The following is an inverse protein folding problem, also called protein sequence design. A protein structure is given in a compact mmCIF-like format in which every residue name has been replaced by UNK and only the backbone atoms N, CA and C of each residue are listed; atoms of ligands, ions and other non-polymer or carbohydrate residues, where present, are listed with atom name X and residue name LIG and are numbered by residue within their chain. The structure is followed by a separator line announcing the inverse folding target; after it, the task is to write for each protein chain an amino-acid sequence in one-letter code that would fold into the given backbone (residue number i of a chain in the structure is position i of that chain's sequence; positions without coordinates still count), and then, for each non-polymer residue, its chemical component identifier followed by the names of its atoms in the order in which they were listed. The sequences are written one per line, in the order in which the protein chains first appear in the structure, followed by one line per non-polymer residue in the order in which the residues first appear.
data_IF_495438070579
#
_entry.id   IF_495438070579
#
_cell.length_a   1.000
_cell.length_b   1.000
_cell.length_c   1.000
_cell.angle_alpha   90.00
_cell.angle_beta   90.00
_cell.angle_gamma   90.00
#
_symmetry.space_group_name_H-M   'P 1'
#
loop_
_entity.id
_entity.type
_entity.pdbx_description
1 polymer ?
#
# COMPACT_ATOMS: atom_id res chain seq x y z
N UNK A 1 6.32 25.50 -9.62
CA UNK A 1 5.40 24.43 -8.54
C UNK A 1 4.48 23.71 -9.25
N UNK A 2 4.89 22.34 -8.61
CA UNK A 2 4.26 20.83 -9.11
C UNK A 2 3.00 20.40 -8.13
N UNK A 3 1.94 19.97 -8.12
CA UNK A 3 0.80 19.25 -7.66
C UNK A 3 1.17 18.17 -7.39
N UNK A 4 1.83 17.18 -6.99
CA UNK A 4 1.83 16.04 -6.60
C UNK A 4 0.94 14.75 -5.80
N UNK A 5 0.53 13.64 -6.17
CA UNK A 5 -0.40 12.68 -5.33
C UNK A 5 0.82 11.78 -4.72
N UNK A 6 0.53 11.56 -2.95
CA UNK A 6 1.32 10.58 -2.36
C UNK A 6 0.22 9.40 -1.90
N UNK A 7 0.22 8.60 -2.45
CA UNK A 7 -0.45 7.22 -1.96
C UNK A 7 0.55 6.09 -1.12
N UNK A 8 -0.09 5.61 -0.10
CA UNK A 8 0.73 5.26 0.90
C UNK A 8 -0.02 4.10 1.40
N UNK A 9 0.69 2.76 1.69
CA UNK A 9 -0.14 1.94 2.87
C UNK A 9 -0.20 2.00 4.05
N UNK A 10 -1.10 1.85 4.48
CA UNK A 10 -1.28 2.24 6.25
C UNK A 10 -0.75 1.64 7.28
N UNK A 11 0.33 1.63 7.02
CA UNK A 11 1.15 1.28 8.17
C UNK A 11 2.06 2.15 8.74
N UNK A 12 2.58 2.28 9.60
CA UNK A 12 3.72 3.25 10.63
C UNK A 12 5.24 3.04 9.85
N UNK A 13 5.71 1.67 9.54
CA UNK A 13 6.63 1.50 9.07
C UNK A 13 6.46 1.83 7.11
N UNK A 14 5.39 2.23 6.88
CA UNK A 14 5.21 2.67 5.33
C UNK A 14 5.64 4.06 5.40
N UNK A 15 4.54 4.94 6.63
CA UNK A 15 3.80 5.96 6.58
C UNK A 15 5.48 7.10 7.43
N UNK A 16 5.58 6.80 7.96
CA UNK A 16 7.03 7.60 8.84
C UNK A 16 7.84 7.81 7.89
N UNK A 17 8.31 6.96 7.23
CA UNK A 17 9.89 7.14 6.61
C UNK A 17 9.54 8.14 4.95
N UNK A 18 7.94 8.26 4.69
CA UNK A 18 7.88 9.08 3.91
C UNK A 18 7.75 10.97 4.40
N UNK A 19 7.36 10.77 5.40
CA UNK A 19 7.09 11.90 6.15
C UNK A 19 8.12 13.21 5.84
N UNK A 20 9.19 12.56 5.78
CA UNK A 20 10.64 13.80 5.97
C UNK A 20 10.14 13.67 4.12
N UNK A 21 10.01 13.02 3.62
CA UNK A 21 10.46 13.49 2.09
C UNK A 21 9.31 14.37 1.43
N UNK A 22 8.26 14.28 2.50
CA UNK A 22 6.76 14.90 1.90
C UNK A 22 6.88 16.57 2.69
N UNK A 23 7.91 16.80 3.74
CA UNK A 23 8.16 18.13 4.28
C UNK A 23 8.72 18.51 3.19
N UNK A 24 10.18 18.13 2.75
CA UNK A 24 11.05 18.48 1.76
C UNK A 24 10.07 19.17 0.39
N UNK A 25 9.31 18.16 0.16
CA UNK A 25 8.91 18.51 -1.03
C UNK A 25 7.87 19.72 -0.99
N UNK A 26 7.49 19.94 0.48
CA UNK A 26 6.49 20.93 0.27
C UNK A 26 7.58 22.36 0.80
N UNK A 27 8.75 22.41 1.63
CA UNK A 27 9.66 23.10 1.47
C UNK A 27 10.03 23.96 0.15
N UNK A 28 10.10 22.70 -0.71
CA UNK A 28 10.75 23.40 -1.98
C UNK A 28 9.75 24.10 -2.84
N UNK A 29 8.77 24.10 -2.11
CA UNK A 29 7.32 24.98 -2.91
C UNK A 29 6.52 23.87 -3.83
N UNK A 30 6.36 22.15 -3.56
CA UNK A 30 5.61 21.19 -4.27
C UNK A 30 3.83 21.56 -3.13
N UNK A 31 3.01 21.97 -4.18
CA UNK A 31 1.75 21.42 -3.41
C UNK A 31 0.95 19.69 -3.73
N UNK A 32 1.26 19.14 -2.00
CA UNK A 32 1.36 17.25 -1.88
C UNK A 32 -0.09 17.36 -1.24
N UNK A 33 -0.86 16.23 -2.36
CA UNK A 33 -2.07 15.64 -1.76
C UNK A 33 -1.95 14.39 -1.31
N UNK A 34 -1.72 13.89 0.26
CA UNK A 34 -1.35 12.82 0.44
C UNK A 34 -2.49 11.95 0.57
N UNK A 35 -2.73 10.42 -0.09
CA UNK A 35 -3.44 9.94 0.53
C UNK A 35 -3.06 8.82 1.34
N UNK A 36 -3.91 8.48 2.59
CA UNK A 36 -3.86 7.66 3.31
C UNK A 36 -5.03 7.13 4.54
N UNK A 37 -5.01 6.52 5.60
CA UNK A 37 -6.34 6.63 6.58
C UNK A 37 -6.08 7.56 7.67
N UNK A 38 -7.24 7.64 8.20
CA UNK A 38 -7.46 8.80 8.71
C UNK A 38 -6.60 8.65 10.52
N UNK A 39 -6.42 7.63 10.63
CA UNK A 39 -4.99 7.68 12.16
C UNK A 39 -4.09 8.34 11.49
N UNK A 40 -3.62 8.62 10.40
CA UNK A 40 -2.31 9.26 10.28
C UNK A 40 -2.50 10.85 10.00
N UNK A 41 -3.19 11.42 9.81
CA UNK A 41 -3.87 12.87 9.50
C UNK A 41 -2.99 13.59 10.33
N UNK A 42 -2.79 13.84 11.73
CA UNK A 42 -2.15 14.85 12.32
C UNK A 42 -1.17 14.69 11.34
N UNK A 43 -0.11 13.47 11.32
CA UNK A 43 1.36 13.37 11.18
C UNK A 43 1.70 13.75 9.81
N UNK A 44 0.63 13.46 8.62
CA UNK A 44 0.87 13.82 7.44
C UNK A 44 0.27 15.67 7.10
N UNK A 45 -0.58 16.13 8.29
CA UNK A 45 -0.91 17.82 7.63
C UNK A 45 0.64 18.71 8.40
N UNK A 46 1.04 17.96 9.46
CA UNK A 46 2.39 18.92 10.03
C UNK A 46 2.98 18.59 9.29
N UNK A 47 3.09 17.83 8.25
CA UNK A 47 4.71 17.92 7.05
C UNK A 47 4.04 19.44 5.93
N UNK A 48 2.97 19.80 6.12
CA UNK A 48 2.61 20.65 5.01
C UNK A 48 1.29 19.96 4.15
N UNK A 49 1.63 18.78 3.67
CA UNK A 49 0.94 18.01 2.98
C UNK A 49 -0.66 18.10 3.09
N UNK A 50 -1.42 18.25 2.18
CA UNK A 50 -3.04 18.20 2.12
C UNK A 50 -3.61 16.65 2.54
N UNK A 51 -3.82 15.99 3.41
CA UNK A 51 -4.57 14.76 3.74
C UNK A 51 -6.06 14.64 2.99
N UNK A 52 -6.02 13.66 2.60
CA UNK A 52 -6.98 12.85 2.33
C UNK A 52 -7.09 11.40 2.45
N UNK A 53 -8.48 11.12 2.80
CA UNK A 53 -8.47 10.04 3.76
C UNK A 53 -9.28 8.90 2.57
N UNK A 54 -8.30 7.79 3.05
CA UNK A 54 -9.24 6.21 2.12
C UNK A 54 -9.76 5.23 2.99
N UNK A 55 -10.66 4.53 2.98
CA UNK A 55 -11.03 3.34 4.21
C UNK A 55 -9.88 2.70 4.32
N UNK A 56 -9.59 2.45 5.84
CA UNK A 56 -8.77 1.77 6.46
C UNK A 56 -9.78 0.41 6.10
N UNK A 57 -8.63 -0.56 5.08
CA UNK A 57 -9.39 -1.60 4.70
C UNK A 57 -8.44 -2.69 5.81
N UNK A 58 -7.66 -2.63 6.44
CA UNK A 58 -7.04 -3.16 7.39
C UNK A 58 -8.06 -3.55 8.87
N UNK A 59 -8.43 -2.40 8.96
CA UNK A 59 -9.57 -2.43 10.06
C UNK A 59 -10.38 -3.53 10.62
N UNK A 60 -10.59 -4.22 9.45
CA UNK A 60 -11.40 -5.13 9.70
C UNK A 60 -10.76 -6.74 9.44
N UNK A 61 -9.55 -6.84 9.62
CA UNK A 61 -8.67 -7.80 9.47
C UNK A 61 -8.15 -8.20 11.38
N UNK A 62 -8.60 -9.20 11.52
CA UNK A 62 -8.42 -9.05 12.94
C UNK A 62 -6.76 -9.73 13.25
N UNK A 63 -6.00 -9.06 13.53
CA UNK A 63 -4.62 -8.85 13.40
C UNK A 63 -3.84 -10.18 14.10
N UNK A 64 -4.88 -10.39 15.04
CA UNK A 64 -4.24 -11.78 16.32
C UNK A 64 -4.71 -12.88 15.16
N UNK A 65 -6.17 -12.96 14.99
CA UNK A 65 -6.11 -14.08 13.86
C UNK A 65 -5.10 -14.42 12.67
N UNK A 66 -4.61 -13.79 12.20
CA UNK A 66 -3.60 -13.52 11.36
C UNK A 66 -2.50 -13.68 11.62
N UNK A 67 -1.98 -13.54 12.57
CA UNK A 67 -0.65 -13.82 13.74
C UNK A 67 -0.88 -15.68 13.70
N UNK A 68 -1.80 -15.98 14.24
CA UNK A 68 -2.26 -17.06 14.79
C UNK A 68 -2.36 -18.25 13.48
N UNK A 69 -2.30 -17.95 12.28
CA UNK A 69 -2.64 -18.60 11.43
C UNK A 69 -4.25 -18.88 11.06
N UNK A 70 -4.92 -18.00 11.44
CA UNK A 70 -6.28 -18.59 11.49
C UNK A 70 -7.36 -17.94 10.37
N UNK A 71 -6.69 -17.07 9.61
CA UNK A 71 -7.33 -16.25 8.79
C UNK A 71 -6.46 -16.89 7.44
N UNK A 72 -7.43 -17.66 6.39
CA UNK A 72 -7.29 -17.89 4.83
C UNK A 72 -6.33 -17.39 4.00
N UNK A 73 -5.29 -17.15 3.69
CA UNK A 73 -4.38 -16.37 2.87
C UNK A 73 -5.12 -15.84 1.89
N UNK A 74 -6.32 -16.37 1.44
CA UNK A 74 -6.60 -16.64 0.09
C UNK A 74 -8.09 -15.68 0.39
N UNK A 75 -8.33 -15.65 1.25
CA UNK A 75 -9.92 -14.79 1.94
C UNK A 75 -9.33 -13.15 2.14
N UNK A 76 -8.28 -13.39 2.74
CA UNK A 76 -7.32 -12.16 3.16
C UNK A 76 -7.17 -11.41 1.59
N UNK A 77 -6.23 -11.87 0.75
CA UNK A 77 -6.06 -11.30 -0.55
C UNK A 77 -7.49 -11.39 -1.14
N UNK A 78 -8.39 -11.36 -1.02
CA UNK A 78 -9.62 -11.11 -1.76
C UNK A 78 -9.87 -9.83 -1.19
N UNK A 79 -10.30 -10.16 0.35
CA UNK A 79 -10.37 -8.88 0.86
C UNK A 79 -9.96 -7.44 0.68
N UNK A 80 -8.32 -7.42 0.61
CA UNK A 80 -7.84 -7.07 0.01
C UNK A 80 -7.71 -6.17 -1.49
N UNK A 81 -8.21 -6.79 -2.21
CA UNK A 81 -7.84 -6.91 -3.80
C UNK A 81 -9.47 -6.15 -3.76
N UNK A 82 -10.29 -6.49 -3.79
CA UNK A 82 -11.89 -5.88 -3.61
C UNK A 82 -11.81 -4.70 -2.60
N UNK A 83 -10.83 -4.25 -1.87
CA UNK A 83 -10.88 -3.07 -0.94
C UNK A 83 -10.16 -1.88 -1.71
N UNK A 84 -9.02 -2.38 -2.53
CA UNK A 84 -8.02 -1.91 -3.80
C UNK A 84 -9.25 -0.87 -4.48
N UNK A 85 -9.87 -1.85 -5.02
CA UNK A 85 -10.98 -1.68 -6.26
C UNK A 85 -11.76 -0.50 -5.87
N UNK A 86 -12.19 -0.88 -4.84
CA UNK A 86 -13.28 0.29 -3.95
C UNK A 86 -12.58 1.54 -4.09
N UNK A 87 -11.14 2.14 -2.85
CA UNK A 87 -10.47 3.01 -3.19
C UNK A 87 -9.99 3.60 -4.25
N UNK A 88 -9.72 2.88 -5.35
CA UNK A 88 -9.22 3.35 -6.99
C UNK A 88 -10.78 3.89 -7.93
N UNK A 89 -11.87 3.36 -7.48
CA UNK A 89 -13.04 3.99 -7.74
C UNK A 89 -13.07 5.14 -7.73
N UNK A 90 -13.28 5.30 -6.00
CA UNK A 90 -13.28 6.23 -5.72
C UNK A 90 -12.83 7.53 -5.96
N UNK A 91 -11.31 7.25 -5.34
CA UNK A 91 -10.35 8.16 -5.94
C UNK A 91 -10.25 8.75 -7.14
N UNK A 92 -10.24 8.05 -8.10
CA UNK A 92 -10.38 8.55 -9.45
C UNK A 92 -11.67 9.39 -9.52
N UNK A 93 -12.46 9.14 -9.37
CA UNK A 93 -13.60 9.99 -9.17
C UNK A 93 -13.61 11.07 -8.70
N UNK A 94 -12.94 11.60 -7.66
CA UNK A 94 -12.20 12.64 -6.98
C UNK A 94 -11.67 13.32 -8.02
N UNK A 95 -10.88 12.78 -8.08
CA UNK A 95 -9.16 13.25 -8.79
C UNK A 95 -10.04 13.87 -10.31
N UNK A 96 -11.14 13.27 -10.62
CA UNK A 96 -11.35 14.02 -12.38
C UNK A 96 -11.52 15.37 -13.02
N UNK A 97 -11.44 16.23 -12.05
CA UNK A 97 -11.34 17.55 -12.38
C UNK A 97 -10.05 18.01 -11.89
N UNK A 98 -9.28 17.71 -11.18
CA UNK A 98 -7.98 17.99 -10.93
C UNK A 98 -7.01 17.97 -11.69
N UNK A 99 -5.85 18.80 -11.59
CA UNK A 99 -4.51 18.14 -12.64
C UNK A 99 -3.38 17.99 -11.37
N UNK A 100 -2.52 17.06 -11.64
CA UNK A 100 -1.50 16.70 -11.13
C UNK A 100 -0.70 16.76 -12.02
N UNK A 101 1.05 16.93 -11.86
CA UNK A 101 2.17 16.48 -12.10
C UNK A 101 2.67 15.26 -12.40
N UNK A 102 2.59 14.83 -11.62
CA UNK A 102 3.11 13.31 -10.91
C UNK A 102 2.62 12.25 -9.60
N UNK A 103 3.27 11.11 -9.88
CA UNK A 103 2.04 10.67 -8.27
C UNK A 103 3.72 9.78 -7.91
N UNK A 104 3.96 10.14 -6.68
CA UNK A 104 5.04 8.97 -5.49
C UNK A 104 3.86 7.92 -4.87
N UNK A 105 4.08 6.83 -4.82
CA UNK A 105 3.11 5.40 -4.41
C UNK A 105 4.52 4.45 -3.80
N UNK A 106 3.84 4.23 -2.47
CA UNK A 106 4.33 3.13 -1.75
C UNK A 106 4.67 1.80 -2.51
N UNK A 107 5.11 0.97 -2.44
CA UNK A 107 5.89 -0.28 -3.77
C UNK A 107 4.57 -1.90 -2.84
N UNK A 108 4.36 -1.53 -2.10
CA UNK A 108 3.49 -2.69 -1.35
C UNK A 108 1.98 -2.06 -1.75
N UNK A 109 1.79 -1.19 -2.35
CA UNK A 109 0.18 -0.45 -2.12
C UNK A 109 0.23 -0.19 -3.88
N UNK A 110 -0.50 -1.28 -4.73
CA UNK A 110 -1.00 -0.81 -5.76
C UNK A 110 -1.74 0.24 -6.10
N UNK A 111 -2.43 0.58 -5.21
CA UNK A 111 -3.71 1.51 -5.74
C UNK A 111 -2.99 2.99 -6.17
N UNK A 112 -1.66 3.61 -5.74
CA UNK A 112 -1.26 4.78 -6.30
C UNK A 112 -0.52 4.30 -7.72
N UNK A 113 -0.12 2.87 -7.97
CA UNK A 113 0.26 2.92 -9.50
C UNK A 113 -0.81 2.40 -10.23
N UNK A 114 -2.04 2.00 -9.95
CA UNK A 114 -2.82 1.82 -10.90
C UNK A 114 -3.13 3.38 -11.16
N UNK A 115 -3.79 4.22 -10.32
CA UNK A 115 -4.19 5.29 -10.67
C UNK A 115 -3.60 6.06 -11.38
N UNK A 116 -2.33 6.12 -10.94
CA UNK A 116 -0.90 6.99 -12.09
C UNK A 116 -1.01 6.65 -13.61
N UNK A 117 -1.39 5.31 -13.74
CA UNK A 117 -1.90 5.06 -15.13
C UNK A 117 -3.11 5.11 -15.43
N UNK A 118 -3.94 5.27 -14.90
CA UNK A 118 -5.20 5.67 -15.55
C UNK A 118 -5.27 7.00 -15.60
N UNK A 119 -4.65 7.90 -14.89
CA UNK A 119 -4.68 9.76 -15.24
C UNK A 119 -3.22 9.61 -16.00
N UNK A 120 -2.95 8.67 -16.44
CA UNK A 120 -1.54 8.76 -17.55
C UNK A 120 -0.40 9.74 -16.75
N UNK A 121 -0.21 9.62 -15.44
CA UNK A 121 0.73 10.41 -14.90
C UNK A 121 1.95 9.76 -14.88
N UNK A 122 3.27 10.72 -14.59
CA UNK A 122 4.30 10.03 -14.29
C UNK A 122 4.34 9.19 -12.74
N UNK A 123 5.49 8.30 -12.37
CA UNK A 123 5.10 7.95 -11.50
C UNK A 123 6.67 7.48 -10.56
N UNK A 124 6.34 7.58 -9.44
CA UNK A 124 7.61 6.92 -8.77
C UNK A 124 7.30 5.92 -7.58
N UNK A 125 7.73 4.70 -7.27
CA UNK A 125 7.70 3.95 -6.96
C UNK A 125 8.74 4.57 -4.99
N UNK A 126 8.03 4.65 -4.50
CA UNK A 126 8.92 4.99 -2.84
C UNK A 126 8.86 3.38 -2.12
N UNK A 127 10.03 3.14 -2.15
CA UNK A 127 10.28 1.68 -1.06
C UNK A 127 10.97 1.81 -0.17
N UNK A 128 9.79 1.96 0.99
CA UNK A 128 9.98 2.16 2.51
C UNK A 128 10.06 0.45 3.15
N UNK A 129 10.72 -0.52 2.18
CA UNK A 129 10.66 -1.78 3.33
C UNK A 129 12.35 -1.79 2.60
N UNK A 130 12.47 -3.16 1.67
CA UNK A 130 13.69 -3.48 1.17
C UNK A 130 13.15 -4.23 -0.59
N UNK A 131 14.10 -3.61 -1.42
CA UNK A 131 14.08 -4.04 -2.67
C UNK A 131 13.58 -5.40 -3.12
N UNK A 132 12.62 -5.64 -3.49
CA UNK A 132 12.70 -6.84 -3.58
C UNK A 132 13.17 -7.56 -5.03
N UNK A 133 14.15 -8.20 -5.25
CA UNK A 133 14.79 -8.51 -6.60
C UNK A 133 14.25 -9.26 -7.08
N UNK A 134 14.32 -9.70 -7.94
CA UNK A 134 13.40 -11.10 -9.62
C UNK A 134 14.34 -12.15 -8.64
N UNK A 135 15.44 -12.27 -8.22
CA UNK A 135 16.55 -13.50 -7.26
C UNK A 135 15.75 -13.44 -6.01
N UNK A 136 15.40 -12.70 -5.10
CA UNK A 136 15.22 -12.37 -4.05
C UNK A 136 13.56 -12.98 -4.00
N UNK A 137 12.71 -13.03 -5.05
CA UNK A 137 11.27 -12.91 -5.21
C UNK A 137 10.97 -14.87 -5.67
N UNK A 138 11.80 -15.03 -6.38
CA UNK A 138 12.44 -16.07 -6.82
C UNK A 138 12.33 -17.14 -5.41
N UNK A 139 13.10 -16.79 -4.55
CA UNK A 139 14.19 -17.76 -3.76
C UNK A 139 12.49 -18.21 -2.48
N UNK A 140 11.88 -16.69 -2.03
CA UNK A 140 10.89 -16.51 -1.09
C UNK A 140 9.98 -17.48 -1.49
N UNK A 141 9.40 -17.47 -3.21
CA UNK A 141 8.33 -18.39 -3.69
C UNK A 141 8.76 -19.72 -3.44
N UNK A 142 9.90 -20.32 -3.92
CA UNK A 142 10.33 -21.52 -3.76
C UNK A 142 10.42 -21.84 -1.84
N UNK A 143 10.64 -21.05 -1.28
CA UNK A 143 10.65 -21.57 0.11
C UNK A 143 9.01 -21.57 0.06
N UNK A 144 8.33 -21.09 0.11
CA UNK A 144 6.87 -21.13 0.28
C UNK A 144 6.50 -22.17 -0.20
N UNK A 145 6.84 -22.64 -1.51
CA UNK A 145 6.07 -23.69 -2.20
C UNK A 145 6.42 -24.70 -1.67
N UNK A 146 7.93 -25.04 -0.58
CA UNK A 146 8.59 -26.38 0.23
C UNK A 146 7.72 -26.14 1.62
N UNK A 147 7.12 -25.24 2.05
CA UNK A 147 6.66 -24.97 3.00
C UNK A 147 5.52 -26.09 3.15
N UNK A 148 4.37 -25.51 2.15
CA UNK A 148 3.47 -25.87 1.67
C UNK A 148 3.28 -26.90 1.73
N UNK A 149 4.04 -27.89 0.52
CA UNK A 149 4.23 -29.26 0.41
C UNK A 149 4.57 -29.82 1.50
N UNK A 150 5.12 -29.51 2.59
CA UNK A 150 5.58 -30.24 3.93
C UNK A 150 4.35 -30.54 4.74
N UNK A 151 3.97 -28.88 4.78
CA UNK A 151 2.56 -29.00 5.63
C UNK A 151 1.42 -29.86 5.43
N UNK A 152 1.01 -30.07 3.55
CA UNK A 152 0.31 -31.42 3.09
C UNK A 152 0.63 -32.59 3.40
N UNK A 153 2.30 -32.53 3.39
CA UNK A 153 2.53 -33.95 3.94
C UNK A 153 2.41 -35.02 5.38
N UNK A 154 2.65 -33.65 6.44
CA UNK A 154 2.07 -33.94 7.47
C UNK A 154 0.84 -33.93 7.52
N UNK A 155 0.30 -33.01 7.18
CA UNK A 155 -1.32 -33.58 7.50
C UNK A 155 -1.95 -34.97 6.94
N UNK A 156 -1.38 -35.44 5.46
CA UNK A 156 -1.46 -36.55 4.87
C UNK A 156 -1.26 -37.81 5.97
N UNK A 157 -0.13 -37.30 7.22
CA UNK A 157 0.30 -38.34 7.84
C UNK A 157 -0.21 -38.56 8.85
N UNK A 158 -1.25 -37.36 9.70
CA UNK A 158 -2.20 -37.86 10.70
C UNK A 158 -3.49 -38.28 10.88
N UNK A 159 -4.03 -38.97 9.08
CA UNK A 159 -5.03 -39.61 8.42
C UNK A 159 -5.00 -40.87 9.12
N UNK A 160 -3.54 -41.43 10.01
CA UNK A 160 -3.75 -42.99 9.98
C UNK A 160 -3.03 -43.18 11.40
#
# INVERSE_FOLDING_TARGET
MAKVLMFNFPGEGHVNPTLALIEELVKRGEEVVYYCVEEYKEKIEKTGALFRPYENFLAKVDMLKRMNGEIDPSELLLHMVKSMDKIIKIVIEELKEEKYDYVIYDNNFAVGWIIAEALHLPKISSCTTFAVTKKLFNALMNNHNEETKNHLFIKKLRIF
#
